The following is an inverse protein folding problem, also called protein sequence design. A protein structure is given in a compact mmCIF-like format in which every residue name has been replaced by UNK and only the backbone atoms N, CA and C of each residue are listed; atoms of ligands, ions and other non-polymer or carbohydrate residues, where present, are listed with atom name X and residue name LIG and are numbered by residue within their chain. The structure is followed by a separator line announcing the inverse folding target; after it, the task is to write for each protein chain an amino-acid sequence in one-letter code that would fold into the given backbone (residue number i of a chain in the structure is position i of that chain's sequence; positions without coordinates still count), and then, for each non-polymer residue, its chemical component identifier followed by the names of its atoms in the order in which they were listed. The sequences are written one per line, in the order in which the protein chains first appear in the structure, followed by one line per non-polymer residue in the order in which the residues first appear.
data_IF_498423998662
#
_entry.id   IF_498423998662
#
_cell.length_a   1.000
_cell.length_b   1.000
_cell.length_c   1.000
_cell.angle_alpha   90.00
_cell.angle_beta   90.00
_cell.angle_gamma   90.00
#
_symmetry.space_group_name_H-M   'P 1'
#
loop_
_entity.id
_entity.type
_entity.pdbx_description
1 polymer ?
#
# COMPACT_ATOMS: atom_id res chain seq x y z
N UNK A 1 17.16 -7.59 8.54
CA UNK A 1 17.28 -7.13 7.46
C UNK A 1 16.25 -7.83 6.51
N UNK A 2 15.25 -6.94 6.67
CA UNK A 2 13.57 -7.53 5.33
C UNK A 2 14.17 -6.25 4.52
N UNK A 3 14.04 -7.07 3.06
CA UNK A 3 13.96 -6.45 1.85
C UNK A 3 13.46 -7.44 1.18
N UNK A 4 12.25 -6.44 0.61
CA UNK A 4 10.90 -6.53 0.06
C UNK A 4 11.42 -6.57 -1.46
N UNK A 5 11.52 -7.80 -2.39
CA UNK A 5 11.51 -7.80 -3.70
C UNK A 5 10.30 -7.56 -4.40
N UNK A 6 9.51 -6.96 -5.26
CA UNK A 6 8.08 -7.06 -6.18
C UNK A 6 9.00 -7.93 -7.44
N UNK A 7 9.84 -8.84 -6.83
CA UNK A 7 9.97 -9.93 -8.02
C UNK A 7 8.58 -11.09 -8.08
N UNK A 8 8.63 -11.93 -8.72
CA UNK A 8 7.69 -13.08 -8.97
C UNK A 8 6.12 -12.74 -8.43
N UNK A 9 5.33 -11.78 -8.69
CA UNK A 9 3.92 -11.86 -8.36
C UNK A 9 3.55 -12.06 -9.89
N UNK A 10 2.94 -13.61 -9.35
CA UNK A 10 1.80 -14.20 -10.48
C UNK A 10 0.81 -12.74 -11.16
N UNK A 11 0.27 -13.28 -12.15
CA UNK A 11 -0.78 -12.25 -12.08
C UNK A 11 -1.96 -12.32 -11.58
N UNK A 12 -2.45 -11.44 -10.86
CA UNK A 12 -3.72 -11.34 -9.67
C UNK A 12 -2.91 -11.45 -8.49
N UNK A 13 -1.70 -11.58 -8.52
CA UNK A 13 -0.86 -11.37 -7.56
C UNK A 13 -0.63 -10.28 -6.23
N UNK A 14 -0.82 -10.27 -5.21
CA UNK A 14 -0.49 -8.80 -4.21
C UNK A 14 0.49 -9.18 -2.84
N UNK A 15 0.99 -8.38 -2.91
CA UNK A 15 2.01 -8.14 -1.55
C UNK A 15 2.20 -6.82 -0.46
N UNK A 16 1.55 -7.50 0.44
CA UNK A 16 1.39 -6.60 1.35
C UNK A 16 2.81 -6.36 2.83
N UNK A 17 2.97 -5.16 3.10
CA UNK A 17 3.87 -4.60 3.91
C UNK A 17 2.78 -4.35 5.29
N UNK A 18 3.35 -4.66 6.49
CA UNK A 18 2.33 -3.99 8.00
C UNK A 18 3.42 -3.80 8.61
N UNK A 19 3.19 -2.85 9.15
CA UNK A 19 4.19 -2.09 10.55
C UNK A 19 3.01 -2.94 11.51
N UNK A 20 3.74 -3.31 12.64
CA UNK A 20 3.09 -3.51 14.45
C UNK A 20 3.73 -2.62 15.00
N UNK A 21 2.91 -1.81 15.49
CA UNK A 21 3.45 -0.86 16.50
C UNK A 21 2.71 -0.87 17.86
N UNK A 22 2.71 -0.20 18.95
CA UNK A 22 2.04 -0.79 19.90
C UNK A 22 1.16 0.02 20.30
N UNK A 23 0.94 1.27 19.49
CA UNK A 23 -0.83 2.07 19.18
C UNK A 23 -1.83 1.40 18.21
N UNK A 24 -2.93 1.13 18.63
CA UNK A 24 -3.68 0.91 18.02
C UNK A 24 -4.18 1.68 16.45
N UNK A 25 -4.17 0.65 15.34
CA UNK A 25 -4.05 1.23 14.13
C UNK A 25 -3.52 0.12 12.85
N UNK A 26 -3.75 0.86 11.69
CA UNK A 26 -3.68 -0.01 10.57
C UNK A 26 -2.59 0.63 9.55
N UNK A 27 -1.22 0.45 9.50
CA UNK A 27 -0.59 1.23 8.65
C UNK A 27 0.24 -0.13 7.89
N UNK A 28 0.03 -0.27 6.85
CA UNK A 28 0.98 -0.90 5.61
C UNK A 28 0.83 -0.14 4.08
N UNK A 29 1.34 -0.77 3.41
CA UNK A 29 1.66 -0.25 2.09
C UNK A 29 1.24 -2.05 1.24
N UNK A 30 0.84 -1.58 0.18
CA UNK A 30 0.41 -2.63 -0.88
C UNK A 30 1.02 -2.68 -1.82
N UNK A 31 0.89 -3.65 -2.93
CA UNK A 31 1.35 -3.63 -4.08
C UNK A 31 0.42 -4.84 -4.99
N UNK A 32 -0.44 -4.89 -6.10
CA UNK A 32 -1.25 -5.75 -6.42
C UNK A 32 -1.16 -5.58 -7.77
N UNK A 33 -0.24 -6.55 -8.92
CA UNK A 33 -0.44 -6.73 -10.06
C UNK A 33 -1.77 -7.17 -11.01
N UNK A 34 -2.66 -6.27 -11.21
CA UNK A 34 -3.54 -6.20 -11.84
C UNK A 34 -3.63 -7.46 -13.08
N UNK A 35 -5.09 -7.83 -13.51
CA UNK A 35 -4.95 -8.35 -14.87
C UNK A 35 -4.61 -7.61 -15.91
N UNK A 36 -4.86 -6.07 -16.08
CA UNK A 36 -4.31 -5.41 -17.39
C UNK A 36 -2.26 -5.26 -17.68
N UNK A 37 -2.41 -6.19 -16.30
CA UNK A 37 -0.92 -6.01 -15.87
C UNK A 37 0.00 -4.54 -15.00
N UNK A 38 -0.95 -3.99 -15.04
CA UNK A 38 -1.02 -2.68 -13.86
C UNK A 38 -0.76 -2.55 -12.99
N UNK A 39 0.11 -2.30 -12.06
CA UNK A 39 0.53 -2.38 -10.62
C UNK A 39 -0.71 -1.05 -10.52
N UNK A 40 -1.78 -1.60 -8.92
CA UNK A 40 -2.07 -0.93 -8.21
C UNK A 40 -1.29 -0.90 -6.89
N UNK A 41 -0.68 0.62 -6.29
CA UNK A 41 -0.42 0.64 -4.63
C UNK A 41 -1.36 1.00 -4.19
N UNK A 42 -1.21 0.70 -2.96
CA UNK A 42 -2.16 1.46 -1.94
C UNK A 42 -1.07 1.45 -0.69
N UNK A 43 -1.46 2.69 0.14
CA UNK A 43 -1.27 2.17 1.67
C UNK A 43 -2.40 3.14 2.38
N UNK A 44 -2.44 2.20 3.84
CA UNK A 44 -3.32 2.96 4.89
C UNK A 44 -1.96 3.74 6.07
N UNK A 45 -2.10 4.40 6.80
CA UNK A 45 -1.94 5.59 7.12
C UNK A 45 -2.31 5.64 9.00
N UNK A 46 -2.33 4.78 9.42
CA UNK A 46 -3.09 4.55 10.95
C UNK A 46 -4.98 4.00 10.65
N UNK A 47 -5.87 4.91 10.52
CA UNK A 47 -6.95 5.04 10.16
C UNK A 47 -7.43 4.63 8.56
N UNK A 48 -8.66 4.07 8.62
CA UNK A 48 -9.52 3.86 7.47
C UNK A 48 -9.85 5.13 6.54
N UNK A 49 -9.96 6.59 6.88
CA UNK A 49 -10.02 7.67 6.29
C UNK A 49 -8.85 8.13 5.52
N UNK A 50 -7.89 7.92 5.74
CA UNK A 50 -6.09 7.55 5.41
C UNK A 50 -5.91 6.68 4.52
N UNK A 51 -6.31 6.38 3.88
CA UNK A 51 -6.22 5.24 3.18
C UNK A 51 -6.53 5.72 1.55
N UNK A 52 -4.94 5.96 0.65
CA UNK A 52 -4.70 6.24 -0.39
C UNK A 52 -4.22 5.23 -1.65
N UNK A 53 -4.88 5.26 -2.83
CA UNK A 53 -4.19 4.65 -3.74
C UNK A 53 -3.65 5.18 -5.00
N UNK A 54 -2.52 4.88 -5.66
CA UNK A 54 -2.09 5.08 -6.94
C UNK A 54 -2.28 3.92 -8.18
N UNK A 55 -2.25 4.20 -9.53
CA UNK A 55 -1.45 2.79 -10.34
C UNK A 55 -0.43 3.51 -11.35
N UNK A 56 0.07 2.32 -11.84
CA UNK A 56 1.97 2.85 -12.83
C UNK A 56 1.63 1.15 -13.38
N UNK A 57 2.19 1.38 -14.40
CA UNK A 57 2.69 0.38 -15.33
C UNK A 57 4.68 -0.13 -14.92
N UNK A 58 4.94 0.84 -14.23
CA UNK A 58 6.23 0.66 -13.50
C UNK A 58 6.52 0.00 -12.49
N UNK A 59 7.36 -1.33 -12.66
CA UNK A 59 7.32 -2.44 -11.69
C UNK A 59 8.43 -1.87 -10.75
N UNK A 60 9.69 -0.91 -11.41
CA UNK A 60 10.43 -0.86 -10.92
C UNK A 60 10.23 0.50 -9.64
N UNK A 61 9.27 1.76 -9.95
CA UNK A 61 8.81 2.46 -9.22
C UNK A 61 7.94 1.82 -7.84
N UNK A 62 7.32 1.16 -8.57
CA UNK A 62 6.36 0.30 -7.67
C UNK A 62 7.26 -0.20 -6.52
N UNK A 63 8.63 -1.16 -6.71
CA UNK A 63 9.30 -1.94 -5.68
C UNK A 63 9.73 -0.82 -4.98
N UNK A 64 10.52 0.67 -5.15
CA UNK A 64 11.26 1.93 -4.74
C UNK A 64 10.56 1.83 -3.69
N UNK A 65 9.19 2.91 -4.17
CA UNK A 65 7.75 2.63 -2.72
C UNK A 65 7.54 1.76 -2.20
N UNK A 66 7.52 0.94 -2.34
CA UNK A 66 7.59 -0.37 -1.09
C UNK A 66 9.06 -0.13 -0.36
N UNK A 67 10.21 -0.44 -0.87
CA UNK A 67 11.59 -0.27 -0.08
C UNK A 67 11.43 0.89 1.08
N UNK A 68 10.99 2.13 0.08
CA UNK A 68 11.11 3.35 1.23
C UNK A 68 10.18 3.47 1.89
N UNK A 69 9.01 3.11 1.57
CA UNK A 69 7.95 2.74 3.12
C UNK A 69 8.28 1.65 3.96
N UNK A 70 9.07 0.88 3.99
CA UNK A 70 9.62 0.18 4.77
C UNK A 70 11.08 0.47 5.29
N UNK A 71 11.99 1.83 4.66
CA UNK A 71 12.71 2.25 5.61
C UNK A 71 12.38 3.32 6.13
N UNK A 72 10.86 4.21 6.02
CA UNK A 72 10.43 4.87 6.81
C UNK A 72 10.93 6.17 5.90
N UNK A 73 11.06 6.30 4.86
CA UNK A 73 12.04 7.44 4.22
C UNK A 73 10.46 8.15 3.91
N UNK A 74 10.53 9.33 4.32
CA UNK A 74 9.42 10.13 3.99
C UNK A 74 9.15 10.41 2.33
N UNK A 75 10.25 10.49 1.30
CA UNK A 75 10.35 10.68 0.04
C UNK A 75 9.29 9.44 -1.14
N UNK A 76 9.29 8.71 -0.34
CA UNK A 76 8.56 7.16 -1.14
C UNK A 76 7.21 7.17 -1.30
N UNK A 77 6.96 8.70 -0.90
CA UNK A 77 5.41 8.50 -1.86
C UNK A 77 5.31 10.04 -3.21
N UNK A 78 6.36 10.52 -3.37
CA UNK A 78 6.44 12.00 -4.23
C UNK A 78 6.77 11.36 -5.47
N UNK A 79 6.82 9.94 -5.88
CA UNK A 79 6.80 9.78 -7.25
C UNK A 79 5.21 9.55 -7.98
N UNK A 80 4.44 9.54 -7.12
CA UNK A 80 2.75 9.28 -7.58
C UNK A 80 2.52 10.53 -6.86
N UNK A 81 1.17 10.73 -8.01
CA UNK A 81 -0.12 11.20 -7.07
C UNK A 81 -1.16 9.98 -6.94
N UNK A 82 -1.44 10.37 -5.45
CA UNK A 82 -2.07 9.54 -4.95
C UNK A 82 -3.77 10.16 -4.50
N UNK A 83 -4.85 9.13 -5.04
CA UNK A 83 -5.76 9.34 -4.53
C UNK A 83 -5.89 8.58 -3.31
N UNK A 84 -6.76 9.68 -2.18
CA UNK A 84 -7.68 9.13 -1.25
C UNK A 84 -9.06 8.76 -1.31
N UNK A 85 -8.84 6.96 -1.17
CA UNK A 85 -10.23 6.54 -0.80
C UNK A 85 -10.73 6.21 0.40
N UNK A 86 -10.50 6.70 1.84
CA UNK A 86 -10.85 6.44 3.19
C UNK A 86 -12.02 6.54 3.00
N UNK A 87 -12.91 7.23 2.64
CA UNK A 87 -14.48 7.35 2.61
C UNK A 87 -15.35 6.14 1.98
N UNK A 88 -14.55 4.95 1.03
CA UNK A 88 -14.84 4.32 0.81
C UNK A 88 -14.75 3.06 2.16
N UNK A 89 -14.07 3.12 3.12
CA UNK A 89 -13.48 2.05 4.50
C UNK A 89 -14.34 2.73 5.93
N UNK A 90 -14.65 4.36 6.37
CA UNK A 90 -14.98 4.48 7.18
C UNK A 90 -16.50 4.01 7.51
N UNK A 91 -17.14 3.41 6.64
CA UNK A 91 -18.41 2.95 7.29
C UNK A 91 -18.32 1.09 7.88
N UNK A 92 -17.53 0.82 7.88
CA UNK A 92 -16.84 -0.86 7.84
C UNK A 92 -16.80 -1.24 9.54
N UNK A 93 -16.63 -0.43 10.01
CA UNK A 93 -16.94 -0.84 11.73
C UNK A 93 -18.26 -0.51 12.26
N UNK A 94 -19.40 -1.27 11.98
CA UNK A 94 -20.64 -1.29 13.03
C UNK A 94 -20.64 -2.88 12.96
N UNK A 95 -19.97 -3.29 14.10
CA UNK A 95 -19.51 -4.31 15.01
C UNK A 95 -20.82 -4.55 16.04
N UNK A 96 -21.58 -5.26 15.46
CA UNK A 96 -22.91 -5.51 16.54
C UNK A 96 -22.37 -6.49 17.03
N UNK A 97 -22.24 -6.45 18.77
CA UNK A 97 -21.87 -7.60 19.56
C UNK A 97 -23.16 -7.76 20.03
#
# INVERSE_FOLDING_TARGET
MVGARVGDLKRDGSLVLERVEEEPGDWYVQVWLREDNTFQLEYRDGVPSEHYQTRTISREKAAEAMIGWMKRDPAWKDAFQWINIGSMFEGGYQGDY
#
